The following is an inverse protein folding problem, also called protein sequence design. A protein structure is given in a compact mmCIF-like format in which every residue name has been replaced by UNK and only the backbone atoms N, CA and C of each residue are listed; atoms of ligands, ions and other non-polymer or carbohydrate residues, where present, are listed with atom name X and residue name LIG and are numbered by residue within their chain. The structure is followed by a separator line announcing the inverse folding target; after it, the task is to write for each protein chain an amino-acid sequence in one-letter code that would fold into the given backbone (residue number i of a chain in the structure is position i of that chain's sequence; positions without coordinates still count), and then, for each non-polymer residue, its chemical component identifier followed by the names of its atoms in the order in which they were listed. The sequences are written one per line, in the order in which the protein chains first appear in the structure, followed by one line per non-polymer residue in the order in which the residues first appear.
data_IF_823768701323
#
_entry.id   IF_823768701323
#
_cell.length_a   1.000
_cell.length_b   1.000
_cell.length_c   1.000
_cell.angle_alpha   90.00
_cell.angle_beta   90.00
_cell.angle_gamma   90.00
#
_symmetry.space_group_name_H-M   'P 1'
#
loop_
_entity.id
_entity.type
_entity.pdbx_description
1 polymer ?
#
# COMPACT_ATOMS: atom_id res chain seq x y z
N UNK A 1 -51.81 -6.70 2.27
CA UNK A 1 -51.61 -6.15 0.70
C UNK A 1 -50.92 -6.78 -0.12
N UNK A 2 -51.38 -7.56 -1.18
CA UNK A 2 -50.10 -8.03 -2.04
C UNK A 2 -49.43 -7.32 -2.72
N UNK A 3 -49.85 -6.00 -3.00
CA UNK A 3 -48.85 -5.45 -3.58
C UNK A 3 -47.28 -5.01 -2.76
N UNK A 4 -47.56 -4.85 -1.99
CA UNK A 4 -46.65 -4.93 -0.45
C UNK A 4 -45.58 -6.21 -0.47
N UNK A 5 -46.16 -7.42 -0.49
CA UNK A 5 -45.75 -8.84 -0.51
C UNK A 5 -44.56 -9.03 -1.87
N UNK A 6 -45.37 -8.31 -3.44
CA UNK A 6 -44.48 -8.26 -4.00
C UNK A 6 -43.85 -7.33 -4.63
N UNK A 7 -43.60 -6.41 -3.99
CA UNK A 7 -42.74 -5.15 -3.76
C UNK A 7 -41.31 -5.87 -2.92
N UNK A 8 -41.64 -6.31 -1.86
CA UNK A 8 -40.70 -7.26 -1.14
C UNK A 8 -39.77 -7.69 -1.76
N UNK A 9 -40.65 -9.14 -2.32
CA UNK A 9 -40.10 -10.40 -2.91
C UNK A 9 -38.68 -9.40 -4.46
N UNK A 10 -39.69 -8.69 -4.93
CA UNK A 10 -38.65 -7.96 -5.74
C UNK A 10 -37.60 -7.05 -5.65
N UNK A 11 -37.32 -7.07 -4.36
CA UNK A 11 -36.35 -6.03 -3.77
C UNK A 11 -35.31 -7.07 -3.21
N UNK A 12 -36.00 -8.49 -3.10
CA UNK A 12 -35.13 -9.40 -2.46
C UNK A 12 -34.17 -9.95 -3.47
N UNK A 13 -35.15 -10.24 -4.47
CA UNK A 13 -34.44 -10.62 -5.84
C UNK A 13 -32.98 -9.59 -6.45
N UNK A 14 -33.88 -8.35 -6.22
CA UNK A 14 -33.17 -7.40 -7.03
C UNK A 14 -31.60 -7.36 -5.64
N UNK A 15 -31.92 -7.87 -4.97
CA UNK A 15 -30.60 -7.52 -3.09
C UNK A 15 -29.73 -8.60 -4.02
N UNK A 16 -30.72 -9.80 -4.04
CA UNK A 16 -29.17 -10.89 -4.48
C UNK A 16 -28.51 -11.09 -5.65
N UNK A 17 -29.48 -10.25 -6.86
CA UNK A 17 -28.81 -9.90 -8.03
C UNK A 17 -27.79 -9.56 -7.67
N UNK A 18 -27.37 -7.98 -7.22
CA UNK A 18 -26.80 -6.80 -6.81
C UNK A 18 -25.47 -8.02 -6.22
N UNK A 19 -25.81 -8.46 -5.04
CA UNK A 19 -24.47 -9.18 -4.13
C UNK A 19 -23.89 -10.19 -5.17
N UNK A 20 -24.25 -11.00 -6.05
CA UNK A 20 -23.75 -11.69 -7.20
C UNK A 20 -23.09 -10.79 -8.37
N UNK A 21 -23.41 -9.82 -8.74
CA UNK A 21 -23.10 -8.78 -9.56
C UNK A 21 -21.90 -8.33 -8.44
N UNK A 22 -21.65 -7.77 -7.79
CA UNK A 22 -20.49 -7.17 -7.34
C UNK A 22 -19.40 -8.16 -6.82
N UNK A 23 -19.93 -9.51 -6.43
CA UNK A 23 -18.92 -10.78 -6.62
C UNK A 23 -18.47 -11.14 -8.10
N UNK A 24 -19.19 -11.01 -8.62
CA UNK A 24 -18.62 -11.34 -10.35
C UNK A 24 -17.60 -9.92 -10.75
N UNK A 25 -18.10 -8.93 -10.62
CA UNK A 25 -17.30 -7.90 -11.30
C UNK A 25 -16.22 -7.39 -10.63
N UNK A 26 -16.09 -7.84 -9.47
CA UNK A 26 -14.89 -7.67 -8.47
C UNK A 26 -13.78 -9.58 -8.80
N UNK A 27 -14.31 -10.58 -9.34
CA UNK A 27 -13.71 -11.75 -9.33
C UNK A 27 -13.54 -12.06 -8.41
N UNK A 28 -14.51 -12.04 -7.32
CA UNK A 28 -14.13 -13.04 -6.05
C UNK A 28 -15.62 -14.08 -5.69
N UNK A 29 -15.20 -15.33 -5.17
CA UNK A 29 -16.08 -16.79 -4.94
C UNK A 29 -16.87 -16.04 -3.98
N UNK A 30 -16.57 -15.62 -2.82
CA UNK A 30 -17.15 -14.97 -1.74
C UNK A 30 -16.65 -14.34 -1.03
N UNK A 31 -17.52 -13.28 -0.04
CA UNK A 31 -17.65 -11.86 0.47
C UNK A 31 -16.60 -12.13 1.15
N UNK A 32 -15.06 -11.72 1.37
CA UNK A 32 -13.76 -12.06 2.57
C UNK A 32 -14.12 -11.70 3.66
N UNK A 33 -13.68 -12.75 4.84
CA UNK A 33 -14.35 -12.91 5.76
C UNK A 33 -13.11 -11.90 6.70
N UNK A 34 -13.63 -11.16 7.24
CA UNK A 34 -12.71 -10.07 7.61
C UNK A 34 -13.56 -9.21 8.84
N UNK A 35 -13.47 -8.84 9.72
CA UNK A 35 -14.72 -8.84 11.02
C UNK A 35 -13.92 -6.71 11.20
N UNK A 36 -14.83 -5.83 11.43
CA UNK A 36 -14.62 -4.57 11.53
C UNK A 36 -13.32 -4.45 12.24
N UNK A 37 -12.98 -4.82 13.16
CA UNK A 37 -11.93 -4.81 14.41
C UNK A 37 -10.37 -5.23 13.53
N UNK A 38 -10.47 -5.86 12.63
CA UNK A 38 -9.31 -6.35 11.95
C UNK A 38 -9.04 -5.44 10.41
N UNK A 39 -10.35 -5.24 10.36
CA UNK A 39 -10.12 -3.78 9.49
C UNK A 39 -9.77 -2.97 10.15
N UNK A 40 -10.23 -2.05 11.26
CA UNK A 40 -9.53 -0.65 11.75
C UNK A 40 -8.12 -1.20 12.27
N UNK A 41 -7.80 -2.01 12.41
CA UNK A 41 -5.90 -2.57 12.99
C UNK A 41 -5.10 -2.75 11.56
N UNK A 42 -5.71 -3.42 10.53
CA UNK A 42 -4.96 -3.81 9.21
C UNK A 42 -5.40 -2.41 8.10
N UNK A 43 -5.83 -1.84 8.53
CA UNK A 43 -6.31 -0.42 7.31
C UNK A 43 -5.35 0.07 8.29
N UNK A 44 -3.45 0.92 7.74
CA UNK A 44 -3.03 1.90 7.87
C UNK A 44 -3.60 3.43 7.36
N UNK A 45 -2.81 3.83 8.99
CA UNK A 45 -3.87 5.85 8.55
C UNK A 45 -2.75 6.41 7.56
N UNK A 46 -2.53 5.52 6.46
CA UNK A 46 -1.61 6.31 5.34
C UNK A 46 -2.37 7.42 4.79
N UNK A 47 -1.59 8.29 4.19
CA UNK A 47 -2.20 9.65 3.57
C UNK A 47 -2.67 8.84 1.59
N UNK A 48 -2.13 7.60 1.08
CA UNK A 48 -3.03 7.69 0.32
C UNK A 48 -4.42 7.04 0.26
N UNK A 49 -4.35 6.35 1.09
CA UNK A 49 -5.71 5.62 1.58
C UNK A 49 -6.65 6.68 2.20
N UNK A 50 -6.36 7.71 3.17
CA UNK A 50 -7.20 9.00 3.23
C UNK A 50 -7.49 9.67 2.08
N UNK A 51 -6.52 9.95 1.31
CA UNK A 51 -7.20 10.65 0.03
C UNK A 51 -8.15 9.53 -0.96
N UNK A 52 -7.57 8.13 -1.14
CA UNK A 52 -8.95 7.38 -1.76
C UNK A 52 -10.00 7.49 -1.19
N UNK A 53 -10.60 7.63 0.24
CA UNK A 53 -11.78 7.40 0.99
C UNK A 53 -12.56 9.24 0.91
N UNK A 54 -11.78 9.88 1.16
CA UNK A 54 -11.65 11.43 0.76
C UNK A 54 -12.83 11.58 -0.77
N UNK A 55 -12.20 11.31 -1.94
CA UNK A 55 -12.33 11.13 -3.46
C UNK A 55 -13.88 10.31 -3.59
N UNK A 56 -14.16 9.38 -2.79
CA UNK A 56 -15.50 8.45 -2.55
C UNK A 56 -16.40 9.68 -1.61
N UNK A 57 -16.01 9.81 -0.60
CA UNK A 57 -17.40 10.61 0.24
C UNK A 57 -17.68 11.36 -0.95
N UNK A 58 -17.09 12.38 -1.55
CA UNK A 58 -17.64 13.26 -1.87
C UNK A 58 -18.50 13.00 -3.22
N UNK A 59 -18.45 11.91 -3.41
CA UNK A 59 -19.63 10.89 -4.45
C UNK A 59 -20.82 11.17 -3.90
N UNK A 60 -21.27 11.20 -2.94
CA UNK A 60 -22.41 10.83 -2.31
C UNK A 60 -23.84 11.99 -3.41
N UNK A 61 -23.45 12.75 -3.58
CA UNK A 61 -24.34 13.79 -4.65
C UNK A 61 -24.28 14.65 -6.05
N UNK A 62 -22.57 14.25 -6.28
CA UNK A 62 -22.37 15.02 -7.48
C UNK A 62 -22.13 13.83 -8.93
N UNK A 63 -23.09 14.34 -9.77
CA UNK A 63 -22.86 13.46 -11.27
C UNK A 63 -21.31 12.97 -11.28
N UNK A 64 -21.33 11.76 -11.94
CA UNK A 64 -20.15 11.52 -12.74
C UNK A 64 -19.50 12.17 -13.67
N UNK A 65 -18.23 12.33 -14.16
CA UNK A 65 -17.88 12.63 -15.12
C UNK A 65 -17.97 11.84 -16.07
N UNK A 66 -18.33 12.49 -17.54
CA UNK A 66 -19.07 11.64 -18.54
C UNK A 66 -17.68 10.86 -19.28
N UNK A 67 -17.68 9.85 -18.66
CA UNK A 67 -16.28 8.84 -19.22
C UNK A 67 -17.06 7.79 -20.11
N UNK A 68 -17.18 7.68 -21.05
CA UNK A 68 -17.68 6.65 -21.80
C UNK A 68 -16.84 5.19 -21.89
N UNK A 69 -17.51 4.58 -20.98
CA UNK A 69 -17.82 2.97 -20.82
C UNK A 69 -17.72 2.55 -21.82
N UNK A 70 -16.66 2.12 -22.43
CA UNK A 70 -16.89 1.04 -23.39
C UNK A 70 -17.59 0.04 -23.22
N UNK A 71 -18.67 -0.35 -23.59
CA UNK A 71 -19.36 -1.24 -23.47
C UNK A 71 -19.33 -2.95 -22.84
N UNK A 72 -18.23 -2.88 -23.62
CA UNK A 72 -17.21 -4.09 -23.29
C UNK A 72 -16.54 -4.36 -21.51
N UNK A 73 -16.48 -3.59 -21.34
CA UNK A 73 -15.54 -3.78 -19.70
C UNK A 73 -16.77 -3.84 -18.45
N UNK A 74 -17.41 -5.68 -18.30
CA UNK A 74 -18.01 -6.02 -17.61
C UNK A 74 -17.24 -6.07 -16.39
N UNK A 75 -15.64 -6.15 -16.27
CA UNK A 75 -15.11 -6.38 -15.21
C UNK A 75 -14.60 -5.03 -14.68
N UNK A 76 -14.10 -5.11 -13.06
CA UNK A 76 -14.28 -3.65 -12.55
C UNK A 76 -12.34 -3.32 -13.14
N UNK A 77 -12.25 -1.89 -13.49
CA UNK A 77 -11.16 -1.41 -13.95
C UNK A 77 -10.14 -1.39 -12.37
N UNK A 78 -8.82 -1.70 -12.90
CA UNK A 78 -7.81 -1.19 -11.37
C UNK A 78 -7.32 0.05 -11.84
N UNK A 79 -7.31 1.12 -10.99
CA UNK A 79 -6.90 2.56 -10.72
C UNK A 79 -5.86 2.69 -10.00
N UNK A 80 -5.47 2.60 -9.04
CA UNK A 80 -5.08 2.16 -7.92
C UNK A 80 -4.38 0.89 -7.17
N UNK A 81 -3.18 0.53 -7.04
CA UNK A 81 -2.82 -0.82 -5.86
C UNK A 81 -1.68 -0.14 -5.07
N UNK A 82 -2.75 -0.80 -4.02
CA UNK A 82 -1.65 -0.16 -2.65
C UNK A 82 -1.17 -1.28 -1.83
N UNK A 83 0.32 -1.63 -2.12
CA UNK A 83 0.93 -3.11 -1.25
C UNK A 83 1.63 -2.71 -0.43
N UNK A 84 1.56 -3.65 0.83
CA UNK A 84 2.03 -3.96 2.11
C UNK A 84 3.42 -4.17 2.38
N UNK A 85 4.57 -3.81 3.22
CA UNK A 85 5.08 -4.19 2.88
C UNK A 85 5.29 -5.54 3.57
N UNK A 86 6.20 -6.85 2.85
CA UNK A 86 6.19 -8.10 3.82
C UNK A 86 7.47 -8.46 4.46
N UNK A 87 7.93 -9.23 4.76
CA UNK A 87 8.88 -10.08 5.54
C UNK A 87 10.31 -10.14 4.15
N UNK A 88 11.32 -9.93 4.60
CA UNK A 88 12.52 -10.12 3.44
C UNK A 88 12.42 -11.85 3.40
N UNK A 89 13.12 -12.06 2.22
CA UNK A 89 13.49 -13.96 2.20
C UNK A 89 15.01 -13.35 3.09
N UNK A 90 14.99 -14.83 3.77
CA UNK A 90 16.46 -15.27 4.33
C UNK A 90 17.49 -14.98 4.25
N UNK A 91 17.66 -14.95 2.54
CA UNK A 91 18.71 -15.48 1.60
C UNK A 91 19.58 -13.97 1.69
N UNK A 92 18.58 -12.59 1.98
CA UNK A 92 19.08 -11.07 2.48
C UNK A 92 19.21 -10.57 3.44
N UNK A 93 18.82 -11.61 4.96
CA UNK A 93 18.96 -11.19 6.11
C UNK A 93 20.03 -11.83 7.02
N UNK A 94 20.61 -11.30 7.62
CA UNK A 94 21.91 -11.11 8.50
C UNK A 94 20.93 -11.27 9.75
N UNK A 95 21.32 -12.23 10.70
CA UNK A 95 21.03 -12.42 12.17
C UNK A 95 19.72 -11.97 11.79
N UNK A 96 18.51 -11.83 11.22
CA UNK A 96 17.17 -11.41 11.13
C UNK A 96 17.10 -10.37 10.81
N UNK A 97 17.71 -9.55 10.11
CA UNK A 97 17.88 -7.95 9.96
C UNK A 97 18.37 -8.38 8.67
N UNK A 98 18.03 -7.10 7.79
CA UNK A 98 16.64 -6.42 8.16
C UNK A 98 14.97 -7.04 7.76
N UNK A 99 14.30 -6.72 8.34
CA UNK A 99 12.70 -8.15 8.51
C UNK A 99 12.52 -7.43 7.37
N UNK A 100 12.29 -6.10 7.32
CA UNK A 100 11.29 -5.70 5.87
C UNK A 100 12.64 -4.75 5.11
N UNK A 101 11.80 -4.46 3.85
CA UNK A 101 11.37 -4.72 2.99
C UNK A 101 10.74 -5.09 1.79
N UNK A 102 10.05 -6.01 1.78
CA UNK A 102 9.74 -6.76 0.34
C UNK A 102 8.11 -6.74 -0.28
N UNK A 103 8.65 -6.07 -1.49
CA UNK A 103 6.91 -6.34 -2.24
C UNK A 103 6.64 -7.39 -2.81
N UNK A 104 5.45 -7.57 -3.15
CA UNK A 104 5.54 -8.92 -4.28
C UNK A 104 4.12 -8.21 -4.93
N UNK A 105 4.31 -8.47 -6.14
CA UNK A 105 3.48 -7.98 -7.06
C UNK A 105 2.42 -9.27 -8.46
N UNK A 106 1.50 -8.68 -8.24
CA UNK A 106 1.16 -9.70 -8.93
C UNK A 106 1.55 -10.10 -10.32
N UNK A 107 1.50 -10.98 -11.05
CA UNK A 107 1.93 -11.09 -12.42
C UNK A 107 0.79 -9.98 -13.60
N UNK A 108 -0.06 -10.13 -13.52
CA UNK A 108 -1.28 -8.72 -14.54
C UNK A 108 -0.52 -7.57 -13.53
N UNK A 109 -0.25 -7.24 -12.64
CA UNK A 109 0.00 -5.59 -11.71
C UNK A 109 1.24 -5.74 -12.24
N UNK A 110 2.39 -6.50 -12.91
CA UNK A 110 3.85 -6.17 -13.33
C UNK A 110 3.56 -6.19 -15.06
N UNK A 111 2.79 -6.44 -15.54
CA UNK A 111 2.08 -6.38 -17.01
C UNK A 111 1.73 -4.91 -17.11
N UNK A 112 1.08 -4.03 -16.30
CA UNK A 112 0.23 -2.99 -16.51
C UNK A 112 2.26 -1.94 -16.58
N UNK A 113 0.93 -0.58 -17.19
CA UNK A 113 2.04 0.30 -17.03
C UNK A 113 2.02 1.47 -16.28
N UNK A 114 2.98 1.48 -15.60
CA UNK A 114 2.89 2.26 -14.24
C UNK A 114 2.79 3.53 -14.72
N UNK A 115 2.10 4.44 -14.00
CA UNK A 115 1.70 5.95 -14.23
C UNK A 115 2.50 7.01 -13.45
N UNK A 116 2.06 6.22 -11.86
CA UNK A 116 3.02 7.30 -10.64
C UNK A 116 3.23 5.89 -9.38
N UNK A 117 4.09 5.93 -9.15
CA UNK A 117 4.38 5.04 -7.75
C UNK A 117 4.79 6.07 -6.96
N UNK A 118 4.44 6.01 -5.05
CA UNK A 118 5.02 6.39 -4.44
C UNK A 118 5.02 5.47 -3.25
N UNK A 119 6.69 5.77 -2.51
CA UNK A 119 6.61 4.47 -1.23
C UNK A 119 6.62 5.42 -0.37
N UNK A 120 5.62 5.20 0.72
CA UNK A 120 5.24 5.99 1.83
C UNK A 120 5.74 5.32 3.04
N UNK A 121 6.60 6.13 3.72
CA UNK A 121 7.36 5.68 4.87
C UNK A 121 6.46 7.05 6.37
N UNK A 122 6.58 5.97 7.35
CA UNK A 122 6.17 6.23 8.58
C UNK A 122 7.44 6.85 9.39
N UNK A 123 7.47 8.20 10.02
CA UNK A 123 8.74 8.49 11.00
C UNK A 123 8.05 8.31 12.16
N UNK A 124 8.61 8.33 13.09
CA UNK A 124 8.13 8.33 14.77
C UNK A 124 8.04 9.62 15.00
N UNK A 125 7.49 10.11 15.80
CA UNK A 125 7.88 11.51 16.27
C UNK A 125 8.95 11.80 17.06
N UNK A 126 9.26 13.16 17.32
CA UNK A 126 10.67 13.47 18.00
C UNK A 126 10.24 14.33 18.22
N UNK A 127 10.86 14.52 19.68
CA UNK A 127 10.76 15.62 21.00
C UNK A 127 11.16 16.75 20.95
N UNK A 128 12.45 16.69 20.37
CA UNK A 128 12.87 18.42 19.18
C UNK A 128 13.26 18.23 18.35
N UNK A 129 13.07 19.33 17.55
CA UNK A 129 13.63 19.73 16.28
C UNK A 129 14.91 18.75 15.68
N UNK A 130 14.53 17.82 15.12
CA UNK A 130 15.70 16.97 14.52
C UNK A 130 16.00 16.84 12.50
N UNK A 131 17.06 17.05 12.59
CA UNK A 131 17.41 16.53 11.20
C UNK A 131 17.39 15.14 10.92
N UNK A 132 16.84 14.49 9.88
CA UNK A 132 16.91 13.05 9.68
C UNK A 132 17.04 12.87 8.22
N UNK A 133 18.51 11.48 8.17
CA UNK A 133 18.51 11.08 6.98
C UNK A 133 17.97 9.88 6.69
N UNK A 134 17.02 10.34 6.30
CA UNK A 134 16.37 8.94 5.30
C UNK A 134 17.58 8.58 3.70
N UNK A 135 17.41 7.22 4.10
CA UNK A 135 18.16 6.13 3.19
C UNK A 135 17.18 5.27 2.98
N UNK A 136 17.31 4.99 1.06
CA UNK A 136 16.10 3.92 0.84
C UNK A 136 17.97 3.46 -0.12
N UNK A 137 18.03 1.68 0.23
CA UNK A 137 19.14 0.66 -0.17
C UNK A 137 17.97 -0.14 -0.55
N UNK A 138 18.81 -0.51 -1.57
CA UNK A 138 18.64 -2.10 -2.40
C UNK A 138 18.82 -3.28 -1.83
N UNK A 139 18.42 -4.33 -1.71
CA UNK A 139 18.75 -5.50 -1.15
C UNK A 139 19.55 -6.27 -2.04
N UNK A 140 20.47 -7.02 -1.98
CA UNK A 140 20.89 -8.27 -2.44
C UNK A 140 20.88 -9.50 -1.79
N UNK A 141 21.45 -10.54 -2.17
CA UNK A 141 21.42 -12.19 -1.27
C UNK A 141 23.12 -11.48 -0.95
N UNK A 142 23.06 -12.51 0.29
CA UNK A 142 24.54 -12.17 0.68
C UNK A 142 25.16 -13.27 0.27
N UNK A 143 26.40 -12.41 -0.44
CA UNK A 143 27.31 -12.62 -1.63
C UNK A 143 29.03 -12.32 -0.37
N UNK A 144 29.75 -13.62 -0.71
CA UNK A 144 31.37 -13.18 0.28
C UNK A 144 31.78 -11.92 -0.72
N UNK A 145 31.93 -11.19 -1.68
CA UNK A 145 32.66 -10.50 -2.18
C UNK A 145 31.64 -9.01 -2.46
N UNK A 146 31.46 -7.88 -2.31
CA UNK A 146 31.38 -6.48 -2.49
C UNK A 146 29.96 -5.71 -1.35
N UNK A 147 29.75 -4.42 -1.70
CA UNK A 147 28.71 -4.06 -1.59
C UNK A 147 26.71 -4.71 -1.30
N UNK A 148 26.78 -5.37 -0.04
CA UNK A 148 25.26 -5.88 0.24
C UNK A 148 24.41 -4.72 -0.03
N UNK A 149 24.31 -3.46 -0.02
CA UNK A 149 23.53 -2.75 -0.80
C UNK A 149 23.43 -1.76 -1.86
N UNK A 150 22.82 -1.13 -2.21
CA UNK A 150 22.64 0.31 -3.59
C UNK A 150 22.06 0.70 -3.41
N UNK A 151 22.51 2.10 -2.55
CA UNK A 151 21.61 3.09 -2.85
C UNK A 151 20.74 3.51 -3.62
N UNK A 152 19.54 4.10 -3.77
CA UNK A 152 18.31 4.15 -4.40
C UNK A 152 18.43 5.43 -4.09
N UNK A 153 18.27 5.87 -2.84
CA UNK A 153 17.77 7.22 -2.95
C UNK A 153 17.80 8.12 -1.14
N UNK A 154 18.45 9.34 -0.86
CA UNK A 154 18.39 9.69 0.54
C UNK A 154 18.23 11.47 0.14
N UNK A 155 17.60 11.29 1.30
CA UNK A 155 16.63 12.35 1.87
C UNK A 155 17.05 12.96 2.97
N UNK A 156 17.00 14.25 3.07
CA UNK A 156 17.35 14.86 4.32
C UNK A 156 16.15 15.71 4.77
N UNK A 157 15.15 15.59 5.64
CA UNK A 157 14.41 16.22 6.29
C UNK A 157 14.52 16.48 7.75
N UNK A 158 13.64 17.79 7.57
CA UNK A 158 13.48 18.03 8.92
C UNK A 158 12.23 18.37 9.92
N UNK A 159 12.25 17.40 10.56
CA UNK A 159 11.12 16.56 11.71
C UNK A 159 11.24 17.68 12.67
N UNK A 160 10.06 18.15 12.80
CA UNK A 160 9.63 19.76 14.10
C UNK A 160 8.12 19.10 14.75
N UNK A 161 7.73 18.14 14.38
CA UNK A 161 6.49 16.92 15.02
C UNK A 161 6.38 16.74 16.03
N UNK A 162 6.32 16.54 17.35
CA UNK A 162 5.80 15.82 18.31
C UNK A 162 4.97 14.71 17.97
N UNK A 163 4.15 14.82 16.41
CA UNK A 163 3.30 13.89 16.18
C UNK A 163 3.95 13.01 14.82
N UNK A 164 4.18 12.08 14.85
CA UNK A 164 4.92 11.08 13.83
C UNK A 164 3.94 11.65 12.25
N UNK A 165 5.33 11.31 11.26
CA UNK A 165 5.50 11.76 10.04
C UNK A 165 5.19 11.27 9.10
N UNK A 166 4.35 10.86 7.94
CA UNK A 166 4.19 10.53 6.85
C UNK A 166 5.21 11.00 5.90
N UNK A 167 6.25 10.80 5.21
CA UNK A 167 6.79 10.81 3.92
C UNK A 167 6.95 10.22 2.80
N UNK A 168 6.63 10.93 1.57
CA UNK A 168 6.49 10.25 0.47
C UNK A 168 7.54 10.47 -0.23
N UNK A 169 7.72 9.13 -1.03
CA UNK A 169 9.24 9.12 -2.01
C UNK A 169 8.73 8.52 -3.81
N UNK A 170 9.20 9.04 -4.27
CA UNK A 170 9.09 8.61 -5.93
C UNK A 170 9.72 7.79 -6.01
N UNK A 171 9.31 6.36 -6.18
CA UNK A 171 9.86 5.05 -6.45
C UNK A 171 8.90 4.66 -8.32
N UNK A 172 8.44 5.18 -8.63
CA UNK A 172 8.01 4.83 -10.50
C UNK A 172 9.51 4.11 -10.92
N UNK A 173 10.64 5.05 -11.42
CA UNK A 173 11.33 3.91 -11.78
C UNK A 173 12.25 3.12 -11.14
N UNK A 174 12.56 2.83 -9.94
CA UNK A 174 12.61 1.34 -9.26
C UNK A 174 11.63 0.52 -9.76
N UNK A 175 10.48 0.73 -9.53
CA UNK A 175 9.32 -0.28 -9.50
C UNK A 175 8.77 -0.53 -11.12
N UNK A 176 9.12 0.34 -12.25
CA UNK A 176 8.99 -0.23 -13.69
C UNK A 176 10.41 -0.90 -13.83
N UNK A 177 11.92 -0.52 -12.84
CA UNK A 177 12.99 -1.64 -13.50
C UNK A 177 12.39 -3.53 -12.59
N UNK A 178 12.07 -3.43 -11.80
CA UNK A 178 11.27 -4.44 -11.45
C UNK A 178 10.60 -5.40 -12.02
N UNK A 179 9.46 -4.34 -12.56
CA UNK A 179 8.11 -5.27 -13.53
C UNK A 179 9.39 -5.57 -14.77
N UNK A 180 9.98 -4.80 -15.00
CA UNK A 180 10.79 -5.35 -16.60
C UNK A 180 11.84 -6.55 -16.09
N UNK A 181 12.55 -6.53 -14.26
CA UNK A 181 13.29 -7.76 -14.37
C UNK A 181 12.87 -7.72 -13.23
N UNK A 182 11.73 -8.77 -12.97
CA UNK A 182 11.25 -9.26 -11.38
C UNK A 182 11.93 -10.12 -10.16
N UNK A 183 13.06 -11.06 -11.35
CA UNK A 183 14.10 -11.71 -10.71
C UNK A 183 15.42 -10.55 -9.79
N UNK A 184 15.18 -9.25 -10.07
CA UNK A 184 16.28 -8.23 -9.57
C UNK A 184 15.69 -7.30 -8.11
N UNK A 185 14.19 -7.78 -7.64
CA UNK A 185 13.74 -7.45 -6.88
C UNK A 185 14.19 -8.65 -5.46
N UNK A 186 14.76 -8.29 -4.46
CA UNK A 186 15.02 -8.39 -3.47
C UNK A 186 14.32 -7.79 -1.98
N UNK A 187 13.83 -6.50 -2.64
CA UNK A 187 13.30 -5.98 -1.29
C UNK A 187 13.99 -4.91 -1.20
N UNK A 188 13.80 -3.76 -0.47
CA UNK A 188 14.53 -2.98 0.00
C UNK A 188 14.90 -2.75 1.82
N UNK A 189 16.30 -1.97 1.99
CA UNK A 189 16.31 -1.46 3.41
C UNK A 189 15.79 -0.21 3.48
N UNK A 190 15.21 0.41 4.57
CA UNK A 190 14.89 1.84 4.35
C UNK A 190 14.95 2.14 6.37
N UNK A 191 15.95 3.46 5.96
CA UNK A 191 16.78 3.82 7.28
C UNK A 191 16.20 5.21 7.46
N UNK A 192 16.03 5.58 8.53
CA UNK A 192 15.86 6.84 8.77
C UNK A 192 16.47 7.88 9.94
N UNK A 193 17.92 7.91 10.45
CA UNK A 193 18.44 8.57 11.35
C UNK A 193 18.60 9.74 11.64
N UNK A 194 18.20 10.00 13.06
CA UNK A 194 18.55 11.33 13.56
C UNK A 194 20.12 11.48 13.88
N UNK A 195 20.21 13.09 14.23
CA UNK A 195 21.72 13.17 14.89
C UNK A 195 22.29 12.43 15.69
N UNK A 196 21.40 11.81 16.63
CA UNK A 196 21.49 11.01 18.01
C UNK A 196 21.69 9.13 17.22
N UNK A 197 21.56 8.70 15.86
CA UNK A 197 21.89 7.89 15.57
C UNK A 197 20.36 6.81 15.42
N UNK A 198 19.49 7.49 16.21
CA UNK A 198 18.08 6.45 16.61
C UNK A 198 17.46 6.69 15.14
N UNK A 199 17.07 5.55 14.33
CA UNK A 199 16.28 5.37 13.55
C UNK A 199 14.98 5.42 13.84
N UNK A 200 14.18 6.17 13.18
CA UNK A 200 12.61 6.54 13.35
C UNK A 200 11.89 6.35 12.33
N UNK A 201 12.47 5.23 11.23
CA UNK A 201 11.59 4.87 10.16
C UNK A 201 11.08 3.43 10.99
N UNK A 202 9.89 3.04 10.85
CA UNK A 202 8.87 2.54 10.67
C UNK A 202 8.80 1.28 9.90
N UNK A 203 9.68 0.17 10.26
CA UNK A 203 9.77 -1.27 9.22
C UNK A 203 9.25 -2.33 9.96
N UNK A 204 8.53 -2.00 11.22
CA UNK A 204 7.58 -3.89 11.60
C UNK A 204 7.11 -2.98 12.77
N UNK A 205 5.92 -3.41 12.67
CA UNK A 205 4.78 -3.74 13.72
C UNK A 205 5.63 -4.15 15.05
N UNK A 206 6.28 -3.31 15.71
CA UNK A 206 6.60 -3.25 17.40
C UNK A 206 5.54 -2.81 18.15
N UNK A 207 5.44 -3.23 19.59
CA UNK A 207 4.22 -3.08 20.55
C UNK A 207 4.42 -1.56 20.38
N UNK A 208 3.22 -1.11 20.26
CA UNK A 208 2.91 0.21 19.97
C UNK A 208 2.52 0.91 19.42
N UNK A 209 2.40 -0.14 17.68
CA UNK A 209 2.37 0.11 16.71
C UNK A 209 1.06 -0.03 15.95
N UNK A 210 0.55 -0.15 16.85
CA UNK A 210 -1.30 -0.25 16.49
C UNK A 210 -1.93 0.39 15.60
N UNK A 211 -2.28 0.89 14.76
CA UNK A 211 -3.13 1.41 13.53
C UNK A 211 -2.22 2.97 13.50
N UNK A 212 -0.85 2.59 13.42
CA UNK A 212 -0.53 3.86 12.15
C UNK A 212 -0.23 3.23 11.08
#
# INVERSE_FOLDING_TARGET
CPVCLWRRHSKELRLESIKSQILSKLRLKEAPNITREVVKQLLPKAPPLQQLLDLHDFQGDALQPDDYLEEDEYHATTETVISMAQETDPVVQIEGNPHCCFFNFSPKIMFTKVVKAQLWVYLRPVQHTSTVYLQILRLKPVTDEGSRHIRIRSLKIDLNSRIGHWQSIDFKHVLQNWFKQPQNNWGIEINAFDPNGNDLAVTSLGPGAEGL
#
